data_IF_107163415456
#
_entry.id   IF_107163415456
#
_cell.length_a   1.000
_cell.length_b   1.000
_cell.length_c   1.000
_cell.angle_alpha   90.00
_cell.angle_beta   90.00
_cell.angle_gamma   90.00
#
_symmetry.space_group_name_H-M   'P 1'
#
loop_
_entity.id
_entity.type
_entity.pdbx_description
1 polymer ?
#
# COMPACT_ATOMS: atom_id res chain seq x y z
N UNK A 1 0.46 -10.73 8.29
CA UNK A 1 0.94 -9.22 7.83
C UNK A 1 0.40 -8.19 8.80
N UNK A 2 0.92 -7.13 9.24
CA UNK A 2 0.19 -6.04 9.39
C UNK A 2 -0.79 -5.50 7.59
N UNK A 3 -1.68 -4.42 7.99
CA UNK A 3 -2.27 -3.85 6.69
C UNK A 3 -1.48 -3.45 5.56
N UNK A 4 -0.43 -2.74 6.25
CA UNK A 4 0.90 -1.99 5.43
C UNK A 4 2.00 -2.99 5.02
N UNK A 5 1.65 -4.33 5.46
CA UNK A 5 2.89 -5.42 4.52
C UNK A 5 4.00 -5.23 5.19
N UNK A 6 4.01 -4.58 5.77
CA UNK A 6 5.67 -3.98 6.35
C UNK A 6 6.16 -4.87 7.67
N UNK A 7 5.37 -5.88 8.38
CA UNK A 7 6.40 -6.59 9.31
C UNK A 7 7.70 -7.19 8.81
N UNK A 8 8.62 -7.12 9.70
CA UNK A 8 9.66 -7.15 9.69
C UNK A 8 10.69 -6.41 8.42
N UNK A 9 10.39 -5.32 7.94
CA UNK A 9 10.98 -4.02 7.02
C UNK A 9 11.98 -3.60 8.04
N UNK A 10 13.28 -4.01 8.36
CA UNK A 10 14.03 -3.24 9.01
C UNK A 10 13.95 -1.75 8.50
N UNK A 11 13.74 -1.24 7.18
CA UNK A 11 14.01 0.16 6.62
C UNK A 11 12.63 0.64 6.78
N UNK A 12 11.64 0.01 7.53
CA UNK A 12 10.20 0.51 8.20
C UNK A 12 9.93 2.27 8.87
N UNK A 13 11.07 2.33 9.07
CA UNK A 13 10.81 3.71 9.78
C UNK A 13 11.41 4.99 9.25
N UNK A 14 12.45 4.75 8.25
CA UNK A 14 12.49 5.75 6.89
C UNK A 14 11.13 5.85 6.35
N UNK A 15 10.83 4.95 5.89
CA UNK A 15 9.20 5.46 4.69
C UNK A 15 8.68 6.71 5.69
N UNK A 16 7.51 7.49 4.96
CA UNK A 16 6.42 8.06 5.22
C UNK A 16 5.42 7.70 5.01
N UNK A 17 4.53 7.80 6.14
CA UNK A 17 3.29 7.51 5.59
C UNK A 17 2.58 7.74 4.47
N UNK A 18 1.78 7.37 3.79
CA UNK A 18 1.34 7.94 2.41
C UNK A 18 0.12 8.99 2.79
N UNK A 19 -0.35 9.20 4.34
CA UNK A 19 -1.04 10.33 4.75
C UNK A 19 -0.36 11.53 4.65
N UNK A 20 1.10 11.57 5.09
CA UNK A 20 2.10 12.50 5.42
C UNK A 20 2.58 12.75 3.97
N UNK A 21 3.15 11.95 3.29
CA UNK A 21 3.40 11.99 2.20
C UNK A 21 2.06 13.48 0.83
N UNK A 22 1.06 13.27 1.09
CA UNK A 22 0.35 14.01 0.04
C UNK A 22 0.11 15.48 1.27
N UNK A 23 0.62 15.29 2.49
CA UNK A 23 0.45 16.78 3.04
C UNK A 23 2.01 17.66 2.86
N UNK A 24 2.88 17.28 2.64
CA UNK A 24 4.15 17.58 2.47
C UNK A 24 4.84 16.87 1.09
N UNK A 25 4.30 17.50 0.26
CA UNK A 25 3.91 17.23 -1.13
C UNK A 25 6.00 18.26 -1.72
N UNK A 26 7.10 17.59 -1.58
CA UNK A 26 7.89 18.04 -2.89
C UNK A 26 7.65 17.34 -4.03
N UNK A 27 7.86 18.16 -4.81
CA UNK A 27 7.44 17.39 -6.03
C UNK A 27 7.98 16.31 -6.51
N UNK A 28 6.79 15.55 -7.06
CA UNK A 28 7.43 13.87 -7.71
C UNK A 28 8.94 13.92 -8.06
N UNK A 29 9.40 14.68 -8.77
CA UNK A 29 10.64 14.71 -9.15
C UNK A 29 11.72 14.72 -8.14
N UNK A 30 11.31 14.43 -7.28
CA UNK A 30 12.31 14.20 -5.80
C UNK A 30 12.24 12.77 -5.14
N UNK A 31 11.37 12.12 -5.69
CA UNK A 31 10.79 11.04 -4.82
C UNK A 31 11.90 9.71 -5.47
N UNK A 32 12.68 9.51 -5.69
CA UNK A 32 13.70 8.79 -6.28
C UNK A 32 13.37 7.35 -5.65
N UNK A 33 12.91 6.98 -4.52
CA UNK A 33 12.99 5.24 -4.28
C UNK A 33 11.23 5.08 -3.61
N UNK A 34 10.35 4.37 -3.68
CA UNK A 34 8.86 4.48 -3.53
C UNK A 34 9.03 2.71 -3.15
N UNK A 35 8.15 1.91 -1.96
CA UNK A 35 8.15 0.94 -1.94
C UNK A 35 6.51 1.14 -2.22
N UNK A 36 5.83 0.47 -2.94
CA UNK A 36 4.25 0.05 -3.90
C UNK A 36 3.82 -0.93 -3.41
N UNK A 37 2.75 -1.13 -2.34
CA UNK A 37 1.70 -2.30 -2.90
C UNK A 37 0.47 -2.39 -2.91
N UNK A 38 0.66 -3.10 -4.46
CA UNK A 38 -0.39 -2.68 -5.47
C UNK A 38 -1.39 -3.86 -5.12
N UNK A 39 -2.64 -3.64 -4.44
CA UNK A 39 -4.00 -4.00 -4.37
C UNK A 39 -4.61 -4.30 -5.95
N UNK A 40 -4.81 -5.90 -6.49
CA UNK A 40 -6.09 -5.81 -6.98
C UNK A 40 -7.01 -4.97 -7.11
N UNK A 41 -7.69 -5.16 -8.45
CA UNK A 41 -9.10 -4.09 -8.29
C UNK A 41 -9.79 -4.63 -7.10
N UNK A 42 -10.64 -3.97 -6.95
CA UNK A 42 -12.19 -4.58 -6.04
C UNK A 42 -13.17 -5.32 -6.26
N UNK A 43 -13.18 -5.43 -7.31
CA UNK A 43 -14.11 -6.25 -8.29
C UNK A 43 -13.28 -7.70 -8.81
N UNK A 44 -11.34 -7.64 -8.52
CA UNK A 44 -10.85 -8.79 -8.97
C UNK A 44 -11.52 -10.41 -8.64
N UNK A 45 -11.73 -10.31 -7.66
CA UNK A 45 -12.32 -11.77 -7.17
C UNK A 45 -13.29 -12.03 -7.06
N UNK A 46 -14.14 -11.08 -7.67
CA UNK A 46 -15.05 -11.45 -8.53
C UNK A 46 -15.22 -12.40 -9.79
N UNK A 47 -14.20 -12.27 -10.48
CA UNK A 47 -13.65 -12.38 -11.22
C UNK A 47 -12.72 -13.69 -11.73
N UNK A 48 -12.07 -13.77 -10.75
CA UNK A 48 -11.05 -14.89 -10.21
C UNK A 48 -11.35 -15.22 -8.74
N UNK A 49 -12.20 -15.41 -8.63
CA UNK A 49 -12.23 -16.21 -7.28
C UNK A 49 -11.14 -17.59 -6.72
N UNK A 50 -10.46 -17.80 -7.41
CA UNK A 50 -9.13 -18.49 -7.13
C UNK A 50 -7.96 -17.82 -6.91
N UNK A 51 -8.05 -16.83 -7.15
CA UNK A 51 -6.99 -15.57 -7.02
C UNK A 51 -6.94 -15.16 -5.74
N UNK A 52 -5.98 -14.29 -5.87
CA UNK A 52 -5.21 -13.37 -4.79
C UNK A 52 -5.55 -11.65 -4.59
N UNK A 53 -5.84 -11.16 -3.83
CA UNK A 53 -6.42 -10.08 -3.63
C UNK A 53 -4.97 -8.92 -3.74
N UNK A 54 -3.49 -9.19 -3.95
CA UNK A 54 -2.49 -8.86 -3.57
C UNK A 54 -1.50 -9.08 -5.02
N UNK A 55 -1.35 -7.78 -5.76
CA UNK A 55 -0.90 -8.25 -6.80
C UNK A 55 0.80 -8.20 -6.93
N UNK A 56 0.90 -6.88 -6.31
CA UNK A 56 2.76 -6.98 -6.24
C UNK A 56 3.32 -6.19 -5.25
N UNK A 57 4.05 -6.63 -4.30
CA UNK A 57 4.90 -5.88 -4.13
C UNK A 57 5.92 -4.88 -4.93
N UNK A 58 6.16 -3.61 -5.46
CA UNK A 58 6.86 -3.33 -6.06
C UNK A 58 7.53 -2.23 -5.54
N UNK A 59 8.92 -2.04 -6.30
CA UNK A 59 9.76 -0.66 -5.81
C UNK A 59 9.78 0.32 -7.45
N UNK A 60 9.25 1.25 -7.01
CA UNK A 60 9.30 2.43 -7.75
C UNK A 60 10.85 2.93 -7.44
N UNK A 61 11.41 2.99 -9.07
CA UNK A 61 12.96 3.93 -8.66
C UNK A 61 12.91 4.93 -9.64
N UNK A 62 12.83 5.99 -9.37
CA UNK A 62 12.57 7.37 -10.34
C UNK A 62 11.25 7.01 -10.65
N UNK A 63 11.13 6.46 -12.07
CA UNK A 63 9.91 6.58 -12.82
C UNK A 63 9.58 4.76 -13.60
N UNK A 64 10.62 4.09 -13.18
CA UNK A 64 10.99 2.35 -13.60
C UNK A 64 10.05 1.93 -12.27
N UNK A 65 9.24 0.67 -12.39
CA UNK A 65 8.91 -0.08 -11.85
C UNK A 65 9.63 -1.71 -11.68
N UNK A 66 10.40 -1.99 -10.23
CA UNK A 66 11.02 -3.22 -10.03
C UNK A 66 9.72 -3.96 -9.24
N UNK A 67 10.06 -5.38 -9.53
CA UNK A 67 9.44 -6.57 -9.24
C UNK A 67 10.02 -7.98 -9.27
N UNK A 68 9.86 -8.73 -8.19
CA UNK A 68 10.58 -9.53 -8.50
C UNK A 68 9.31 -10.88 -8.63
N UNK A 69 9.45 -11.27 -9.99
CA UNK A 69 8.85 -11.81 -10.45
C UNK A 69 10.05 -13.04 -11.40
N UNK A 70 10.34 -14.42 -10.90
CA UNK A 70 11.22 -15.77 -11.20
C UNK A 70 10.78 -15.96 -12.95
N UNK A 71 9.42 -16.02 -13.16
CA UNK A 71 9.02 -16.37 -14.64
C UNK A 71 8.73 -15.28 -15.38
N UNK A 72 8.40 -14.24 -15.01
CA UNK A 72 8.37 -12.82 -15.63
C UNK A 72 9.71 -12.79 -16.84
N UNK A 73 9.26 -12.19 -18.06
CA UNK A 73 10.68 -12.10 -18.60
C UNK A 73 11.33 -11.01 -18.89
N UNK A 74 10.83 -10.23 -17.93
CA UNK A 74 11.65 -8.56 -17.27
C UNK A 74 10.70 -8.33 -16.06
N UNK A 75 11.78 -7.90 -15.24
CA UNK A 75 11.73 -7.00 -13.61
C UNK A 75 11.72 -6.14 -13.80
N UNK A 76 11.77 -5.04 -14.68
CA UNK A 76 12.14 -3.82 -14.32
C UNK A 76 10.87 -3.17 -15.94
N UNK A 77 10.29 -2.42 -15.03
CA UNK A 77 9.19 -1.84 -16.28
C UNK A 77 9.11 -0.48 -16.02
N UNK A 78 8.33 0.37 -17.38
CA UNK A 78 7.98 1.49 -17.05
C UNK A 78 6.65 1.51 -16.86
N UNK A 79 5.89 2.50 -15.93
CA UNK A 79 4.50 2.53 -15.65
C UNK A 79 3.95 1.84 -16.40
N UNK A 80 3.92 2.48 -17.39
CA UNK A 80 2.87 2.10 -18.69
C UNK A 80 2.64 0.59 -18.93
N UNK A 81 4.12 -0.04 -18.83
CA UNK A 81 4.07 -1.02 -19.61
C UNK A 81 3.87 -2.20 -17.96
N UNK A 82 4.42 -1.46 -16.65
CA UNK A 82 3.62 -2.76 -15.68
C UNK A 82 2.24 -2.01 -15.61
N UNK A 83 1.02 -1.07 -15.55
CA UNK A 83 -0.17 -0.68 -15.67
C UNK A 83 -0.66 -1.91 -16.86
N UNK A 84 -0.01 -2.02 -17.90
CA UNK A 84 -0.35 -2.91 -18.89
C UNK A 84 -0.12 -4.28 -18.64
N UNK A 85 0.65 -5.07 -17.90
CA UNK A 85 0.59 -6.24 -17.21
C UNK A 85 0.16 -6.49 -15.98
N UNK A 86 -0.79 -5.78 -15.10
CA UNK A 86 -1.79 -5.60 -14.39
C UNK A 86 -2.99 -5.89 -15.13
N UNK A 87 -3.30 -5.39 -15.84
CA UNK A 87 -4.50 -4.72 -16.84
C UNK A 87 -4.74 -6.44 -17.68
N UNK A 88 -3.19 -6.75 -17.94
CA UNK A 88 -3.12 -8.24 -18.64
C UNK A 88 -4.17 -9.28 -17.95
N UNK A 89 -3.27 -9.23 -16.43
CA UNK A 89 -3.67 -10.33 -15.83
C UNK A 89 -4.80 -10.39 -15.05
N UNK A 90 -5.23 -9.43 -14.80
CA UNK A 90 -6.66 -8.79 -14.22
C UNK A 90 -7.72 -9.26 -15.40
N UNK A 91 -7.40 -9.19 -17.00
CA UNK A 91 -7.87 -9.46 -17.98
C UNK A 91 -8.20 -10.93 -18.53
N UNK A 92 -6.88 -11.71 -17.78
CA UNK A 92 -7.07 -13.10 -18.23
C UNK A 92 -7.78 -14.43 -18.29
N UNK A 93 -8.41 -15.10 -19.05
CA UNK A 93 -9.14 -16.13 -18.67
C UNK A 93 -9.16 -16.64 -17.26
N UNK A 94 -10.29 -17.28 -16.85
CA UNK A 94 -10.14 -18.16 -15.59
C UNK A 94 -9.28 -19.12 -15.96
N UNK A 95 -8.46 -19.67 -14.55
CA UNK A 95 -7.79 -20.89 -14.64
C UNK A 95 -8.37 -21.81 -14.06
N UNK A 96 -7.64 -22.58 -13.73
CA UNK A 96 -8.29 -24.00 -13.35
C UNK A 96 -8.49 -23.81 -11.13
N UNK A 97 -7.51 -22.55 -10.74
CA UNK A 97 -7.89 -22.36 -9.46
C UNK A 97 -9.17 -21.77 -9.62
N UNK A 98 -9.96 -20.89 -10.51
CA UNK A 98 -10.95 -20.36 -10.40
C UNK A 98 -12.01 -21.32 -10.53
N UNK A 99 -12.05 -22.12 -10.90
CA UNK A 99 -12.84 -23.19 -12.17
C UNK A 99 -12.87 -24.08 -10.32
N UNK A 100 -12.14 -24.38 -9.40
CA UNK A 100 -12.43 -25.34 -8.40
C UNK A 100 -12.86 -24.55 -7.43
N UNK A 101 -12.92 -23.38 -7.04
CA UNK A 101 -13.42 -22.33 -6.43
C UNK A 101 -14.93 -22.73 -6.95
N UNK A 102 -15.46 -21.91 -7.77
CA UNK A 102 -16.42 -21.70 -8.74
C UNK A 102 -17.55 -22.85 -8.20
N UNK A 103 -16.73 -24.37 -8.50
CA UNK A 103 -17.35 -25.62 -7.93
C UNK A 103 -17.63 -25.76 -6.73
N UNK A 104 -16.76 -25.19 -5.86
CA UNK A 104 -17.05 -25.01 -4.56
C UNK A 104 -18.17 -24.29 -3.77
N UNK A 105 -17.85 -23.34 -4.73
CA UNK A 105 -19.27 -21.88 -4.49
C UNK A 105 -20.69 -22.87 -5.02
N UNK A 106 -20.39 -23.32 -6.15
CA UNK A 106 -22.05 -23.69 -6.03
C UNK A 106 -22.37 -24.88 -6.06
N UNK A 107 -21.94 -25.89 -5.09
CA UNK A 107 -21.78 -27.01 -4.15
C UNK A 107 -22.80 -26.91 -3.08
N UNK A 108 -22.38 -25.74 -2.38
CA UNK A 108 -23.18 -25.00 -1.19
C UNK A 108 -22.84 -23.41 -1.19
N UNK A 109 -24.34 -23.12 -2.00
CA UNK A 109 -24.53 -21.82 -2.39
C UNK A 109 -25.07 -20.84 -1.22
N UNK A 110 -25.76 -21.68 -0.17
CA UNK A 110 -26.37 -20.68 0.92
C UNK A 110 -25.29 -20.39 1.54
N UNK A 111 -23.98 -21.56 1.75
CA UNK A 111 -22.68 -20.86 3.01
C UNK A 111 -22.13 -19.30 2.50
N UNK A 112 -21.87 -18.42 3.93
CA UNK A 112 -21.50 -17.33 3.63
C UNK A 112 -20.24 -17.32 3.79
N UNK A 113 -19.88 -16.68 2.97
CA UNK A 113 -18.01 -16.89 3.30
C UNK A 113 -17.86 -15.52 4.02
N UNK A 114 -16.66 -16.31 4.99
CA UNK A 114 -16.15 -15.28 6.18
C UNK A 114 -15.21 -13.82 5.52
N UNK A 115 -15.11 -13.55 4.91
CA UNK A 115 -13.90 -12.26 4.34
C UNK A 115 -15.19 -11.99 3.55
N UNK A 116 -16.39 -12.21 3.31
CA UNK A 116 -17.29 -11.67 2.43
C UNK A 116 -18.72 -10.76 2.76
N UNK A 117 -18.74 -11.45 4.28
CA UNK A 117 -19.88 -11.36 4.75
C UNK A 117 -20.36 -9.75 4.52
N UNK A 118 -21.75 -10.02 3.95
CA UNK A 118 -22.90 -10.98 4.31
C UNK A 118 -22.80 -11.75 3.28
N UNK A 119 -22.22 -11.86 2.01
CA UNK A 119 -22.20 -12.52 0.75
C UNK A 119 -22.51 -13.88 0.99
N UNK A 120 -23.20 -14.32 0.32
CA UNK A 120 -23.26 -16.38 0.25
C UNK A 120 -22.38 -16.75 -1.00
N UNK A 121 -22.08 -17.92 -0.67
CA UNK A 121 -21.29 -18.11 -2.08
C UNK A 121 -22.25 -18.30 -3.35
N UNK A 122 -23.37 -18.62 -3.17
CA UNK A 122 -23.86 -18.59 -4.48
C UNK A 122 -23.99 -17.22 -5.05
N UNK A 123 -24.15 -15.94 -3.64
CA UNK A 123 -23.82 -14.75 -4.71
C UNK A 123 -22.63 -14.50 -5.61
N UNK A 124 -21.73 -15.11 -4.96
CA UNK A 124 -20.14 -14.88 -5.67
C UNK A 124 -20.45 -15.34 -6.49
N UNK A 125 -20.63 -16.43 -7.17
CA UNK A 125 -20.60 -17.15 -7.79
C UNK A 125 -20.76 -16.38 -9.46
N UNK A 126 -22.55 -15.68 -8.85
CA UNK A 126 -23.29 -15.33 -9.65
C UNK A 126 -22.44 -13.87 -10.03
N UNK A 127 -22.16 -13.15 -8.87
CA UNK A 127 -20.96 -12.26 -9.24
C UNK A 127 -19.56 -12.41 -10.45
N UNK A 128 -19.13 -13.63 -10.28
CA UNK A 128 -18.69 -14.08 -10.96
C UNK A 128 -19.07 -14.24 -12.48
N UNK A 129 -20.02 -15.09 -12.83
CA UNK A 129 -20.75 -14.77 -14.02
C UNK A 129 -20.74 -13.72 -14.80
N UNK A 130 -20.66 -12.72 -13.79
CA UNK A 130 -21.08 -11.36 -14.43
C UNK A 130 -20.02 -10.21 -14.12
N UNK A 131 -18.66 -11.00 -14.12
CA UNK A 131 -17.37 -10.05 -13.69
C UNK A 131 -17.25 -9.49 -15.07
N UNK A 132 -17.27 -7.86 -15.15
CA UNK A 132 -16.86 -7.43 -16.89
C UNK A 132 -15.24 -6.93 -16.97
N UNK A 133 -14.82 -7.12 -18.04
CA UNK A 133 -13.09 -6.36 -18.23
C UNK A 133 -13.25 -5.28 -17.31
N UNK A 134 -11.62 -5.04 -16.49
CA UNK A 134 -11.48 -4.07 -16.27
C UNK A 134 -10.83 -2.77 -16.97
N UNK A 135 -11.12 -1.32 -16.94
CA UNK A 135 -10.78 -0.37 -17.60
C UNK A 135 -9.95 0.49 -16.77
N UNK A 136 -10.25 0.73 -15.57
CA UNK A 136 -9.34 1.50 -14.48
C UNK A 136 -8.17 1.46 -13.99
N UNK A 137 -7.86 1.78 -13.31
CA UNK A 137 -6.17 1.77 -12.65
C UNK A 137 -6.18 0.82 -11.55
N UNK A 138 -5.03 0.36 -11.06
CA UNK A 138 -5.20 -0.18 -9.73
C UNK A 138 -4.60 0.46 -8.77
N UNK A 139 -5.85 0.63 -7.94
CA UNK A 139 -5.36 1.17 -6.17
C UNK A 139 -4.10 0.51 -5.28
N UNK A 140 -3.08 1.54 -4.92
CA UNK A 140 -1.65 0.73 -4.50
C UNK A 140 -1.71 1.64 -3.42
N UNK A 141 -1.36 1.01 -2.24
CA UNK A 141 -0.74 1.93 -1.47
C UNK A 141 0.79 2.10 -1.36
N UNK A 142 1.44 3.40 -1.37
CA UNK A 142 2.71 3.85 -1.38
C UNK A 142 3.46 4.24 -0.33
N UNK A 143 4.48 3.49 0.22
CA UNK A 143 5.43 3.96 1.20
C UNK A 143 6.16 4.73 0.65
N UNK A 144 6.97 6.12 0.67
CA UNK A 144 7.73 6.91 -0.08
C UNK A 144 9.50 6.73 0.88
N UNK A 145 10.28 6.36 0.45
CA UNK A 145 11.27 6.44 0.93
C UNK A 145 12.45 7.82 1.47
N UNK A 146 12.04 7.90 2.74
CA UNK A 146 12.68 9.76 3.02
C UNK A 146 14.34 9.64 3.15
N UNK A 147 14.98 9.60 2.54
CA UNK A 147 16.25 9.98 2.00
C UNK A 147 16.72 10.48 3.27
N UNK A 148 16.32 11.29 3.49
CA UNK A 148 16.91 12.36 4.47
C UNK A 148 16.90 12.29 5.68
N UNK A 149 15.96 11.47 6.20
CA UNK A 149 15.49 10.59 7.48
C UNK A 149 16.76 9.71 7.62
N UNK A 150 16.97 8.78 6.68
CA UNK A 150 18.15 8.02 6.49
C UNK A 150 19.18 8.53 6.71
N UNK A 151 20.13 9.47 5.49
CA UNK A 151 21.09 10.50 5.98
C UNK A 151 21.03 11.06 7.33
N UNK A 152 20.23 12.09 7.93
CA UNK A 152 20.74 12.69 8.97
C UNK A 152 20.54 11.64 10.01
N UNK A 153 20.25 10.24 10.19
CA UNK A 153 20.02 9.31 11.35
C UNK A 153 21.38 8.69 11.28
N UNK A 154 22.23 8.65 10.03
CA UNK A 154 23.33 8.41 9.78
C UNK A 154 24.61 8.96 10.18
N UNK A 155 24.29 10.22 10.18
CA UNK A 155 25.25 11.28 10.57
C UNK A 155 25.32 11.69 11.71
N UNK A 156 23.76 11.60 12.50
CA UNK A 156 23.94 11.96 14.31
C UNK A 156 24.41 10.37 14.28
N UNK A 157 24.52 9.18 14.06
CA UNK A 157 25.36 7.78 15.03
C UNK A 157 26.69 8.17 14.48
N UNK A 158 27.42 9.15 13.60
CA UNK A 158 28.94 9.10 13.24
C UNK A 158 28.93 10.23 14.23
N UNK A 159 28.26 10.99 14.33
CA UNK A 159 29.12 12.41 15.29
C UNK A 159 28.64 11.19 16.75
N UNK A 160 27.86 11.26 17.39
CA UNK A 160 27.52 10.28 18.89
C UNK A 160 28.96 8.86 18.61
N UNK A 161 29.02 8.76 17.76
CA UNK A 161 30.71 7.86 17.78
C UNK A 161 32.27 8.67 18.05
N UNK A 162 31.96 9.24 17.26
CA UNK A 162 33.31 10.55 17.27
C UNK A 162 32.94 10.71 18.89
N UNK A 163 31.94 11.45 19.92
CA UNK A 163 31.95 11.83 20.92
C UNK A 163 31.98 10.90 21.99
N UNK A 164 31.84 9.44 21.56
CA UNK A 164 32.16 8.48 23.00
C UNK A 164 30.88 8.05 23.16
N UNK A 165 30.10 7.77 22.07
CA UNK A 165 28.28 7.82 22.81
C UNK A 165 27.95 6.96 21.62
N UNK A 166 26.68 6.29 22.46
CA UNK A 166 26.30 4.91 21.59
C UNK A 166 24.90 5.30 20.86
N UNK A 167 24.91 5.68 19.75
CA UNK A 167 23.54 5.99 19.09
C UNK A 167 23.02 4.75 18.03
N UNK A 168 21.41 4.83 18.31
CA UNK A 168 20.57 3.79 17.32
C UNK A 168 19.99 4.50 16.30
N UNK A 169 20.63 4.66 15.26
CA UNK A 169 19.90 4.86 13.75
C UNK A 169 18.57 4.77 13.97
N UNK A 170 17.97 3.27 14.14
CA UNK A 170 16.48 2.87 13.66
C UNK A 170 16.11 3.14 14.93
N UNK A 171 16.04 3.56 16.04
CA UNK A 171 15.30 4.11 17.55
C UNK A 171 14.71 5.10 16.93
N UNK A 172 16.01 6.16 16.42
CA UNK A 172 15.99 7.81 16.16
C UNK A 172 15.09 8.13 14.55
N UNK A 173 15.47 6.84 13.89
CA UNK A 173 14.23 6.95 12.30
C UNK A 173 13.04 7.02 12.82
N UNK A 174 12.66 5.88 13.80
CA UNK A 174 11.62 5.87 14.81
C UNK A 174 10.72 7.00 15.49
N UNK A 175 11.30 7.51 16.25
CA UNK A 175 11.01 8.73 17.17
C UNK A 175 10.58 9.98 15.48
N UNK A 176 11.75 10.43 14.96
CA UNK A 176 11.75 11.22 13.68
C UNK A 176 10.12 10.56 12.67
N UNK A 177 9.81 9.34 12.52
CA UNK A 177 8.63 9.39 11.72
C UNK A 177 7.35 9.45 12.74
N UNK A 178 7.66 8.88 13.97
CA UNK A 178 6.51 9.39 14.88
C UNK A 178 6.46 10.85 14.94
N UNK A 179 6.66 11.82 15.04
CA UNK A 179 6.50 13.48 14.68
C UNK A 179 6.58 13.85 13.64
N UNK A 180 6.78 13.22 12.84
CA UNK A 180 6.29 13.73 11.17
C UNK A 180 4.58 13.00 11.03
N UNK A 181 4.71 12.45 12.02
CA UNK A 181 2.80 11.53 11.39
C UNK A 181 2.47 12.32 12.37
N UNK A 182 2.49 12.54 13.65
CA UNK A 182 1.98 13.20 14.48
C UNK A 182 1.36 14.99 14.34
N UNK A 183 2.55 15.75 13.61
CA UNK A 183 2.29 16.60 12.69
C UNK A 183 1.71 16.75 11.44
N UNK A 184 1.41 15.62 10.88
CA UNK A 184 0.46 15.09 9.83
C UNK A 184 -0.83 15.46 9.43
N UNK A 185 -0.99 14.76 10.89
CA UNK A 185 -2.49 14.64 11.54
C UNK A 185 -2.76 15.98 12.01
N UNK A 186 -2.21 16.75 13.23
CA UNK A 186 -2.80 18.01 13.55
C UNK A 186 -2.92 19.07 12.44
N UNK A 187 -1.97 18.57 10.97
CA UNK A 187 -2.25 19.58 9.87
C UNK A 187 -3.11 19.49 9.24
N UNK A 188 -3.80 17.80 8.72
CA UNK A 188 -5.46 17.46 9.08
C UNK A 188 -6.16 18.24 9.16
N UNK A 189 -6.48 18.32 10.85
CA UNK A 189 -7.07 18.96 11.67
C UNK A 189 -7.71 20.08 11.51
N UNK A 190 -6.44 20.62 11.57
CA UNK A 190 -6.52 22.29 11.19
C UNK A 190 -7.42 22.86 9.98
N UNK A 191 -6.25 21.45 9.03
CA UNK A 191 -6.97 22.29 7.97
C UNK A 191 -8.50 22.12 7.27
N UNK A 192 -9.10 21.08 7.66
CA UNK A 192 -10.31 20.10 7.11
C UNK A 192 -11.53 20.31 8.40
N UNK A 193 -10.79 20.59 9.52
CA UNK A 193 -12.28 21.10 10.76
C UNK A 193 -11.73 22.49 11.02
N UNK A 194 -11.97 23.55 10.25
CA UNK A 194 -11.60 24.83 10.60
C UNK A 194 -12.93 25.43 11.55
N UNK A 195 -13.65 24.61 11.88
CA UNK A 195 -15.14 25.02 12.59
C UNK A 195 -14.82 24.46 14.39
N UNK A 196 -14.44 23.39 14.43
CA UNK A 196 -14.50 22.75 15.72
C UNK A 196 -13.21 23.21 16.77
N UNK A 197 -12.26 23.54 16.48
CA UNK A 197 -11.40 24.21 17.66
C UNK A 197 -11.91 25.44 18.50
N UNK A 198 -13.04 26.15 17.78
CA UNK A 198 -14.05 27.52 18.38
C UNK A 198 -14.46 26.84 19.36
N UNK A 199 -14.98 25.57 19.33
CA UNK A 199 -16.50 25.71 20.83
C UNK A 199 -15.27 25.13 21.92
N UNK A 200 -13.83 25.01 22.03
CA UNK A 200 -12.94 24.50 22.81
C UNK A 200 -13.06 25.91 24.03
N UNK A 201 -12.37 27.03 23.05
CA UNK A 201 -12.26 28.18 23.87
C UNK A 201 -13.78 29.13 24.24
N UNK A 202 -14.78 28.55 23.98
CA UNK A 202 -15.69 29.24 24.40
C UNK A 202 -17.16 28.59 25.42
N UNK A 203 -16.48 27.51 25.73
CA UNK A 203 -17.00 26.79 27.10
C UNK A 203 -16.38 27.02 28.32
N UNK A 204 -15.82 28.10 28.70
CA UNK A 204 -14.82 28.31 29.68
C UNK A 204 -14.92 29.42 30.21
N UNK A 205 -16.21 30.04 29.69
CA UNK A 205 -16.54 31.38 30.85
C UNK A 205 -17.83 31.47 31.48
#
# INVERSE_FOLDING_TARGET
MNDAGTTGNLLYDFYDDPWCAKMTDPPESQRRIQTRTLWNHDTYLNKHPGGDTQLHNCFKIDDEYYFFDPEAPQNILSEAEFERSLMHDYNAPRDFADADRLVMYNLIPDYVHVDFAPKSFGTLAEEAKNANKRRERANGMCLEFNFQRLIGCLEEVKDAQVHGTTYNALSRANTLRRIASEEAVMKYVLTTLPGSIKRIEQGAA
#
